data_IF_150285543655
#
_entry.id   IF_150285543655
#
_cell.length_a   1.000
_cell.length_b   1.000
_cell.length_c   1.000
_cell.angle_alpha   90.00
_cell.angle_beta   90.00
_cell.angle_gamma   90.00
#
_symmetry.space_group_name_H-M   'P 1'
#
loop_
_entity.id
_entity.type
_entity.pdbx_description
1 polymer ?
#
# COMPACT_ATOMS: atom_id res chain seq x y z
N UNK A 1 6.38 -14.99 -15.17
CA UNK A 1 5.39 -13.82 -14.94
C UNK A 1 4.29 -13.38 -15.98
N UNK A 2 3.11 -12.64 -15.73
CA UNK A 2 2.12 -12.11 -16.85
C UNK A 2 3.13 -11.35 -16.88
N UNK A 3 2.96 -10.62 -18.22
CA UNK A 3 3.30 -9.20 -18.33
C UNK A 3 1.90 -8.27 -18.49
N UNK A 4 2.06 -7.21 -18.43
CA UNK A 4 1.38 -6.35 -18.20
C UNK A 4 0.81 -5.33 -19.35
N UNK A 5 -0.03 -4.86 -20.04
CA UNK A 5 0.17 -3.60 -20.77
C UNK A 5 -0.39 -2.71 -20.42
N UNK A 6 0.67 -2.14 -19.44
CA UNK A 6 0.48 -0.74 -18.92
C UNK A 6 0.69 0.46 -19.90
N UNK A 7 -0.23 1.76 -20.01
CA UNK A 7 0.51 3.09 -20.91
C UNK A 7 2.00 3.52 -20.67
N UNK A 8 2.23 3.39 -22.00
CA UNK A 8 3.72 3.87 -22.20
C UNK A 8 4.24 5.20 -21.29
N UNK A 9 3.22 5.94 -21.52
CA UNK A 9 3.19 7.16 -20.15
C UNK A 9 3.98 6.55 -18.76
N UNK A 10 3.74 5.53 -18.12
CA UNK A 10 4.13 4.66 -17.09
C UNK A 10 5.75 4.03 -17.31
N UNK A 11 6.07 3.67 -18.42
CA UNK A 11 7.15 3.04 -18.43
C UNK A 11 8.35 4.39 -18.51
N UNK A 12 10.04 3.47 -18.36
CA UNK A 12 10.63 4.43 -17.88
C UNK A 12 11.64 3.36 -18.85
N UNK A 13 13.13 4.26 -19.33
CA UNK A 13 13.75 3.47 -20.33
C UNK A 13 15.19 2.67 -19.18
N UNK A 14 15.36 4.04 -18.52
CA UNK A 14 16.35 3.20 -17.06
C UNK A 14 15.66 2.95 -16.41
N UNK A 15 14.63 2.72 -15.90
CA UNK A 15 14.55 1.94 -14.75
C UNK A 15 14.18 0.50 -15.27
N UNK A 16 13.77 0.39 -16.87
CA UNK A 16 13.59 -0.99 -17.55
C UNK A 16 14.54 -1.70 -17.21
N UNK A 17 15.80 -1.03 -18.02
CA UNK A 17 17.25 -0.91 -18.01
C UNK A 17 17.40 -1.63 -17.01
N UNK A 18 17.22 -1.10 -15.60
CA UNK A 18 18.12 -1.74 -14.49
C UNK A 18 17.24 -2.78 -14.01
N UNK A 19 15.94 -2.61 -14.18
CA UNK A 19 15.33 -4.15 -13.76
C UNK A 19 15.18 -5.38 -14.62
N UNK A 20 15.40 -4.84 -15.55
CA UNK A 20 15.93 -6.11 -16.80
C UNK A 20 17.65 -6.32 -16.15
N UNK A 21 18.49 -5.80 -15.94
CA UNK A 21 19.71 -6.07 -15.50
C UNK A 21 19.45 -6.95 -14.31
N UNK A 22 18.75 -6.19 -13.25
CA UNK A 22 18.77 -6.97 -12.03
C UNK A 22 17.98 -7.90 -11.96
N UNK A 23 17.03 -8.10 -12.53
CA UNK A 23 16.78 -9.73 -13.11
C UNK A 23 17.24 -11.11 -13.57
N UNK A 24 18.17 -10.12 -14.77
CA UNK A 24 19.37 -11.50 -15.00
C UNK A 24 20.25 -11.54 -14.20
N UNK A 25 20.86 -10.95 -13.40
CA UNK A 25 22.20 -11.01 -12.55
C UNK A 25 21.40 -12.16 -11.34
N UNK A 26 20.45 -11.93 -10.74
CA UNK A 26 19.54 -12.56 -9.71
C UNK A 26 18.12 -12.58 -9.96
N UNK A 27 17.88 -14.05 -10.52
CA UNK A 27 16.54 -14.29 -11.02
C UNK A 27 15.43 -14.85 -9.93
N UNK A 28 16.01 -15.11 -8.82
CA UNK A 28 15.64 -15.24 -7.61
C UNK A 28 14.79 -14.19 -6.75
N UNK A 29 15.35 -12.88 -6.97
CA UNK A 29 15.47 -11.42 -6.44
C UNK A 29 15.48 -11.73 -5.19
N UNK A 30 16.49 -13.04 -4.35
CA UNK A 30 16.96 -12.74 -3.14
C UNK A 30 18.40 -11.55 -2.71
N UNK A 31 18.76 -10.89 -3.76
CA UNK A 31 19.70 -10.01 -3.72
C UNK A 31 18.84 -8.30 -3.29
N UNK A 32 18.54 -7.93 -2.04
CA UNK A 32 18.01 -6.96 -1.71
C UNK A 32 18.98 -5.60 -1.77
N UNK A 33 19.95 -5.71 -2.20
CA UNK A 33 21.07 -4.37 -2.58
C UNK A 33 20.87 -3.82 -3.33
N UNK A 34 20.67 -2.39 -3.03
CA UNK A 34 20.79 -1.28 -4.27
C UNK A 34 21.15 -0.93 -5.35
N UNK A 35 20.74 -0.56 -6.37
CA UNK A 35 21.65 -0.83 -7.30
C UNK A 35 22.10 0.66 -7.44
N UNK A 36 23.53 1.16 -7.68
CA UNK A 36 24.10 2.02 -7.84
C UNK A 36 23.95 2.68 -9.44
N UNK A 37 22.99 4.10 -9.36
CA UNK A 37 23.66 5.17 -10.41
C UNK A 37 24.81 5.85 -10.08
N UNK A 38 25.62 5.70 -10.60
CA UNK A 38 26.97 6.78 -10.93
C UNK A 38 26.99 7.80 -11.63
N UNK A 39 26.57 9.15 -11.39
CA UNK A 39 26.54 10.55 -12.29
C UNK A 39 26.94 11.20 -11.89
N UNK A 40 28.44 10.89 -12.25
CA UNK A 40 29.86 12.28 -12.15
C UNK A 40 29.80 12.62 -10.46
N UNK A 41 29.07 14.11 -10.44
CA UNK A 41 28.89 14.58 -8.78
C UNK A 41 27.80 13.68 -8.45
N UNK A 42 27.38 12.87 -8.43
CA UNK A 42 26.07 12.61 -7.67
C UNK A 42 26.07 11.19 -7.63
N UNK A 43 25.88 10.72 -6.25
CA UNK A 43 25.17 8.79 -6.46
C UNK A 43 24.51 8.49 -5.89
N UNK A 44 23.37 7.70 -6.58
CA UNK A 44 22.13 7.35 -6.25
C UNK A 44 22.05 6.32 -6.55
N UNK A 45 21.29 5.72 -5.45
CA UNK A 45 20.95 4.16 -4.55
C UNK A 45 19.80 3.92 -4.49
N UNK A 46 19.54 3.23 -5.72
CA UNK A 46 17.82 3.10 -6.31
C UNK A 46 17.88 1.75 -5.50
N UNK A 47 16.44 1.92 -4.85
CA UNK A 47 16.13 0.36 -3.93
C UNK A 47 15.92 -0.78 -5.13
N UNK A 48 16.06 -1.73 -4.43
CA UNK A 48 15.55 -3.27 -5.39
C UNK A 48 14.35 -3.47 -6.05
N UNK A 49 13.63 -3.30 -4.75
CA UNK A 49 11.81 -3.11 -5.57
C UNK A 49 11.70 -1.75 -4.73
N UNK A 50 10.66 -1.59 -5.79
CA UNK A 50 10.46 0.03 -6.23
C UNK A 50 9.03 -0.37 -7.50
N UNK A 51 8.27 0.83 -7.14
CA UNK A 51 7.27 1.34 -8.60
C UNK A 51 6.16 0.41 -8.24
N UNK A 52 5.44 0.28 -9.57
CA UNK A 52 4.23 -0.42 -9.84
C UNK A 52 4.14 -1.98 -9.09
N UNK A 53 3.65 -2.60 -8.35
CA UNK A 53 3.31 -3.77 -8.08
C UNK A 53 2.57 -4.64 -9.03
N UNK A 54 2.48 -5.93 -9.30
CA UNK A 54 1.28 -6.80 -9.53
C UNK A 54 0.19 -6.02 -9.58
N UNK A 55 -0.17 -5.94 -8.57
CA UNK A 55 -1.87 -5.94 -8.72
C UNK A 55 -2.30 -4.47 -9.04
N UNK A 56 -1.38 -3.35 -8.90
CA UNK A 56 -1.59 -2.25 -9.88
C UNK A 56 -1.64 -2.55 -11.09
N UNK A 57 -0.65 -2.71 -11.31
CA UNK A 57 -0.39 -3.07 -13.24
C UNK A 57 -1.45 -3.86 -13.40
N UNK A 58 -2.30 -4.93 -13.18
CA UNK A 58 -3.15 -5.28 -13.95
C UNK A 58 -4.48 -4.15 -13.28
N UNK A 59 -4.73 -3.75 -12.29
CA UNK A 59 -5.62 -2.67 -12.25
C UNK A 59 -6.15 -1.79 -13.31
N UNK A 60 -4.78 -1.31 -13.67
CA UNK A 60 -4.34 -0.31 -14.96
C UNK A 60 -4.67 -0.82 -15.89
N UNK A 61 -4.55 -2.02 -16.03
CA UNK A 61 -4.52 -2.84 -17.23
C UNK A 61 -5.70 -2.79 -17.31
N UNK A 62 -6.65 -3.57 -16.58
CA UNK A 62 -8.13 -3.63 -16.43
C UNK A 62 -9.14 -2.41 -16.56
N UNK A 63 -8.95 -1.52 -16.32
CA UNK A 63 -9.15 0.28 -16.02
C UNK A 63 -9.10 0.91 -17.84
N UNK A 64 -8.32 0.49 -18.18
CA UNK A 64 -7.60 1.31 -19.22
C UNK A 64 -8.41 0.36 -20.62
N UNK A 65 -8.07 -0.77 -20.72
CA UNK A 65 -8.70 -1.62 -21.42
C UNK A 65 -10.35 -1.47 -21.41
N UNK A 66 -10.68 -0.99 -19.84
CA UNK A 66 -12.30 -0.91 -19.93
C UNK A 66 -13.04 0.57 -20.64
N UNK A 67 -11.95 1.40 -20.71
CA UNK A 67 -12.32 2.62 -21.18
C UNK A 67 -12.26 2.24 -22.85
N UNK A 68 -11.21 1.91 -23.58
CA UNK A 68 -11.07 1.89 -24.88
C UNK A 68 -12.06 1.23 -25.64
N UNK A 69 -12.66 -0.42 -24.64
CA UNK A 69 -13.72 -1.42 -24.85
C UNK A 69 -14.93 -0.47 -25.12
N UNK A 70 -15.26 0.65 -24.61
CA UNK A 70 -16.71 0.95 -24.39
C UNK A 70 -17.06 2.18 -24.45
N UNK A 71 -16.60 2.67 -25.63
CA UNK A 71 -16.91 4.18 -26.22
C UNK A 71 -17.68 4.68 -25.99
N UNK A 72 -18.09 5.74 -25.39
CA UNK A 72 -19.40 6.78 -25.69
C UNK A 72 -20.44 6.04 -24.55
N UNK A 73 -19.56 4.89 -23.37
CA UNK A 73 -20.29 4.68 -22.23
C UNK A 73 -19.75 5.80 -21.14
N UNK A 74 -20.50 5.85 -20.06
CA UNK A 74 -20.25 6.42 -18.99
C UNK A 74 -19.74 5.35 -17.92
N UNK A 75 -18.35 5.70 -18.21
CA UNK A 75 -17.51 4.50 -16.79
C UNK A 75 -17.13 5.71 -15.55
N UNK A 76 -17.93 4.62 -14.42
CA UNK A 76 -17.63 5.59 -13.25
C UNK A 76 -16.34 4.36 -12.54
N UNK A 77 -16.04 5.09 -11.33
CA UNK A 77 -15.08 4.38 -10.25
C UNK A 77 -15.76 4.48 -8.76
N UNK A 78 -15.49 3.44 -7.58
CA UNK A 78 -16.09 3.75 -6.90
C UNK A 78 -15.16 4.91 -6.08
N UNK A 79 -14.24 5.25 -6.20
CA UNK A 79 -13.05 6.12 -5.53
C UNK A 79 -11.84 6.06 -6.14
N UNK A 80 -10.54 6.45 -5.52
CA UNK A 80 -9.20 6.01 -6.44
C UNK A 80 -9.19 4.97 -6.93
N UNK A 81 -8.64 4.95 -8.32
CA UNK A 81 -8.29 2.94 -8.46
C UNK A 81 -6.87 2.85 -7.61
N UNK A 82 -5.97 3.68 -7.28
CA UNK A 82 -5.05 3.28 -6.71
C UNK A 82 -4.66 5.05 -5.65
N UNK A 83 -3.42 4.61 -4.38
CA UNK A 83 -3.26 6.08 -4.25
C UNK A 83 -2.15 6.29 -4.93
N UNK A 84 -2.80 6.94 -6.16
CA UNK A 84 -1.20 7.61 -6.87
C UNK A 84 -2.09 8.74 -7.87
N UNK A 85 -1.95 9.81 -7.34
CA UNK A 85 -2.56 11.11 -7.76
C UNK A 85 -2.50 11.38 -9.19
N UNK A 86 -1.27 10.93 -10.27
CA UNK A 86 -1.15 11.43 -11.48
C UNK A 86 -2.22 9.77 -12.45
N UNK A 87 -1.75 8.67 -11.95
CA UNK A 87 -2.56 7.88 -12.30
C UNK A 87 -4.32 7.70 -12.35
N UNK A 88 -4.89 8.63 -10.94
CA UNK A 88 -6.04 8.95 -10.99
C UNK A 88 -6.56 10.33 -11.64
N UNK A 89 -5.12 11.25 -12.31
CA UNK A 89 -5.90 12.45 -12.90
C UNK A 89 -5.80 11.98 -14.67
N UNK A 90 -5.04 11.04 -14.72
CA UNK A 90 -4.74 10.19 -16.38
C UNK A 90 -6.35 9.39 -16.66
N UNK A 91 -6.84 9.45 -15.89
CA UNK A 91 -7.96 8.05 -15.85
C UNK A 91 -8.93 9.09 -15.67
N UNK A 92 -9.12 10.59 -15.07
CA UNK A 92 -10.27 11.93 -15.22
C UNK A 92 -10.36 12.17 -16.58
N UNK A 93 -8.93 12.48 -17.10
CA UNK A 93 -8.83 13.04 -18.51
C UNK A 93 -9.27 12.13 -19.61
N UNK A 94 -9.27 11.15 -19.29
CA UNK A 94 -10.06 9.91 -20.23
C UNK A 94 -11.60 10.03 -19.67
N UNK A 95 -12.25 10.76 -18.78
CA UNK A 95 -13.96 10.80 -18.97
C UNK A 95 -14.06 9.93 -17.75
N UNK A 96 -13.29 9.04 -17.22
CA UNK A 96 -13.71 8.01 -16.00
C UNK A 96 -13.72 9.56 -14.95
N UNK A 97 -15.39 9.32 -13.88
CA UNK A 97 -15.72 9.70 -12.98
C UNK A 97 -15.81 8.95 -11.70
N UNK A 98 -15.73 9.45 -10.41
CA UNK A 98 -15.69 9.00 -8.98
C UNK A 98 -16.51 8.99 -8.26
N UNK A 99 -17.08 8.40 -8.00
CA UNK A 99 -18.71 7.85 -7.38
C UNK A 99 -18.07 8.55 -5.78
N UNK A 100 -17.20 8.12 -4.84
CA UNK A 100 -16.95 8.17 -3.93
C UNK A 100 -15.36 8.99 -3.61
N UNK A 101 -15.25 10.05 -2.18
CA UNK A 101 -13.75 10.33 -2.19
C UNK A 101 -13.36 9.06 -1.04
N UNK A 102 -11.94 8.99 -1.01
CA UNK A 102 -11.03 7.79 -0.39
C UNK A 102 -11.44 7.35 1.14
N UNK A 103 -12.30 8.10 1.70
CA UNK A 103 -13.25 8.01 3.14
C UNK A 103 -14.36 7.37 2.73
N UNK A 104 -14.89 7.80 1.83
CA UNK A 104 -16.34 6.66 1.58
C UNK A 104 -17.44 7.70 1.51
N UNK A 105 -17.18 9.44 1.32
CA UNK A 105 -17.90 10.16 0.93
C UNK A 105 -19.02 10.07 -0.53
N UNK A 106 -20.11 10.25 -0.64
CA UNK A 106 -19.95 10.39 -2.14
C UNK A 106 -19.58 11.57 -2.65
N UNK A 107 -19.71 11.19 -3.68
CA UNK A 107 -19.29 12.28 -4.58
C UNK A 107 -20.42 12.77 -5.35
N UNK A 108 -20.80 11.07 -6.27
CA UNK A 108 -21.74 11.84 -6.73
C UNK A 108 -22.87 10.47 -6.46
N UNK A 109 -24.60 11.35 -6.66
CA UNK A 109 -25.25 10.11 -5.92
C UNK A 109 -25.46 8.88 -6.55
N UNK A 110 -25.37 8.06 -6.20
CA UNK A 110 -25.63 6.24 -6.83
C UNK A 110 -27.05 6.32 -7.16
N UNK A 111 -28.13 6.98 -7.03
CA UNK A 111 -29.63 7.13 -7.87
C UNK A 111 -29.34 7.59 -8.85
N UNK A 112 -28.13 8.41 -9.56
CA UNK A 112 -27.86 9.14 -10.58
C UNK A 112 -27.29 8.06 -11.88
N UNK A 113 -26.51 6.78 -11.12
CA UNK A 113 -26.08 5.57 -11.70
C UNK A 113 -27.21 4.52 -11.96
N UNK A 114 -27.11 3.97 -13.22
CA UNK A 114 -28.10 3.14 -13.92
C UNK A 114 -27.44 1.58 -14.44
N UNK A 115 -28.30 1.06 -14.79
CA UNK A 115 -27.57 -0.64 -15.40
C UNK A 115 -26.66 -0.70 -16.48
N UNK A 116 -27.10 1.17 -17.44
CA UNK A 116 -26.50 0.72 -18.68
C UNK A 116 -24.96 1.42 -18.39
N UNK A 117 -24.59 2.09 -17.59
CA UNK A 117 -23.05 2.94 -17.12
C UNK A 117 -22.33 1.86 -16.24
N UNK A 118 -21.11 1.84 -16.13
CA UNK A 118 -19.85 0.94 -16.14
C UNK A 118 -19.59 1.74 -14.92
N UNK A 119 -19.59 0.99 -14.26
CA UNK A 119 -18.47 0.95 -12.52
C UNK A 119 -17.64 -0.24 -11.76
N UNK A 120 -16.27 0.22 -11.86
CA UNK A 120 -14.94 -0.14 -11.79
C UNK A 120 -14.57 -0.31 -10.36
N UNK A 121 -14.41 -1.66 -9.60
CA UNK A 121 -14.16 -1.54 -8.10
C UNK A 121 -12.47 -1.57 -8.42
N UNK A 122 -12.21 -0.37 -7.07
CA UNK A 122 -10.39 -0.44 -6.99
C UNK A 122 -9.47 -1.31 -6.71
N UNK A 123 -8.54 -1.47 -6.70
CA UNK A 123 -7.36 -2.71 -6.67
C UNK A 123 -7.62 -2.73 -5.11
N UNK A 124 -8.50 -1.60 -4.19
CA UNK A 124 -8.37 -2.19 -2.83
C UNK A 124 -9.55 -3.19 -2.30
N UNK A 125 -10.55 -2.90 -3.30
CA UNK A 125 -11.87 -3.95 -3.24
C UNK A 125 -12.77 -2.43 -2.78
N UNK A 126 -13.82 -3.27 -2.65
CA UNK A 126 -15.62 -2.59 -1.75
C UNK A 126 -16.11 -3.53 -0.97
N UNK A 127 -16.77 -2.60 0.06
CA UNK A 127 -17.88 -3.57 0.48
C UNK A 127 -18.97 -4.30 0.71
N UNK A 128 -19.68 -5.45 0.97
CA UNK A 128 -20.34 -6.23 0.12
C UNK A 128 -21.91 -5.09 0.35
N UNK A 129 -21.81 -3.98 1.24
CA UNK A 129 -23.20 -3.35 1.40
C UNK A 129 -22.93 -2.46 -0.32
N UNK A 130 -21.81 -2.14 -1.10
CA UNK A 130 -21.78 -1.30 -2.08
C UNK A 130 -22.17 -2.41 -2.94
N UNK A 131 -21.70 -3.63 -3.09
CA UNK A 131 -21.21 -4.41 -4.36
C UNK A 131 -23.30 -5.14 -4.49
N UNK A 132 -23.90 -5.21 -3.40
CA UNK A 132 -25.11 -5.26 -3.09
C UNK A 132 -26.33 -4.15 -3.59
N UNK A 133 -25.88 -3.06 -3.55
CA UNK A 133 -26.42 -1.80 -3.99
C UNK A 133 -26.30 -2.14 -5.71
N UNK A 134 -24.97 -1.89 -6.04
CA UNK A 134 -25.18 -1.77 -7.33
C UNK A 134 -25.53 -3.11 -8.12
N UNK A 135 -25.51 -4.25 -7.54
CA UNK A 135 -26.26 -5.27 -8.29
C UNK A 135 -27.70 -5.40 -8.12
N UNK A 136 -28.38 -4.55 -7.39
CA UNK A 136 -29.80 -4.15 -6.95
C UNK A 136 -30.35 -2.92 -8.09
N UNK A 137 -29.12 -2.47 -8.91
CA UNK A 137 -29.64 -1.20 -9.77
C UNK A 137 -29.11 -2.23 -10.80
N UNK A 138 -28.93 -3.32 -11.06
CA UNK A 138 -28.02 -4.11 -12.38
C UNK A 138 -27.43 -3.65 -13.15
N UNK A 139 -25.96 -3.35 -11.98
CA UNK A 139 -24.61 -2.42 -12.36
C UNK A 139 -23.76 -4.40 -11.89
N UNK A 140 -23.30 -4.85 -13.30
CA UNK A 140 -22.34 -6.22 -13.18
C UNK A 140 -21.38 -5.72 -13.36
N UNK A 141 -20.62 -5.61 -12.07
CA UNK A 141 -18.90 -5.18 -11.89
C UNK A 141 -17.83 -6.12 -12.11
N UNK A 142 -18.19 -8.04 -12.39
CA UNK A 142 -17.38 -8.56 -12.58
C UNK A 142 -16.09 -8.84 -13.16
N UNK A 143 -16.77 -8.16 -14.32
CA UNK A 143 -15.34 -7.66 -15.52
C UNK A 143 -14.88 -6.99 -15.37
N UNK A 144 -14.85 -5.86 -14.36
CA UNK A 144 -14.69 -4.52 -14.17
C UNK A 144 -13.91 -4.09 -12.39
N UNK A 145 -14.09 -5.54 -12.20
CA UNK A 145 -13.54 -5.50 -10.94
C UNK A 145 -12.04 -5.82 -10.45
N UNK A 146 -11.47 -4.68 -10.31
CA UNK A 146 -9.89 -4.73 -9.88
C UNK A 146 -9.16 -5.26 -9.32
N UNK A 147 -9.57 -5.33 -7.79
CA UNK A 147 -9.56 -5.83 -6.95
C UNK A 147 -8.34 -6.57 -7.04
N UNK A 148 -7.14 -6.29 -5.83
CA UNK A 148 -5.81 -7.09 -5.82
C UNK A 148 -5.76 -8.26 -5.34
N UNK A 149 -5.60 -9.96 -5.99
CA UNK A 149 -5.71 -11.09 -5.61
C UNK A 149 -5.34 -11.29 -4.32
N UNK A 150 -4.43 -10.73 -3.52
CA UNK A 150 -3.81 -10.21 -2.43
C UNK A 150 -4.43 -9.71 -1.33
N UNK A 151 -5.41 -8.93 -1.70
CA UNK A 151 -6.29 -8.44 -1.23
C UNK A 151 -7.54 -9.38 -0.82
N UNK A 152 -7.62 -10.09 -2.08
CA UNK A 152 -9.19 -11.31 -1.87
C UNK A 152 -8.36 -12.37 -0.86
N UNK A 153 -6.98 -13.11 -1.14
CA UNK A 153 -6.44 -13.56 -0.40
C UNK A 153 -6.78 -13.79 1.04
N UNK A 154 -6.67 -12.28 1.54
CA UNK A 154 -7.15 -11.84 3.14
C UNK A 154 -8.33 -12.08 3.58
N UNK A 155 -9.07 -11.93 2.07
CA UNK A 155 -11.02 -11.97 2.89
C UNK A 155 -11.09 -13.53 2.86
N UNK A 156 -10.41 -14.40 1.29
CA UNK A 156 -10.52 -15.72 1.86
C UNK A 156 -10.16 -16.46 2.59
N UNK A 157 -8.81 -16.26 3.39
CA UNK A 157 -8.02 -16.30 4.42
C UNK A 157 -9.22 -16.04 5.94
N UNK A 158 -9.54 -14.84 6.27
CA UNK A 158 -10.61 -14.46 6.95
C UNK A 158 -11.56 -15.86 7.12
N UNK A 159 -12.35 -15.66 5.90
CA UNK A 159 -13.75 -16.51 6.32
C UNK A 159 -12.67 -18.40 6.31
N UNK A 160 -11.95 -18.76 5.97
CA UNK A 160 -11.38 -19.38 6.14
C UNK A 160 -11.32 -19.98 8.06
N UNK A 161 -10.69 -19.03 8.49
CA UNK A 161 -10.47 -18.98 10.22
C UNK A 161 -11.93 -18.97 10.61
N UNK A 162 -12.87 -18.05 10.01
CA UNK A 162 -14.11 -17.89 10.54
C UNK A 162 -14.96 -19.56 10.62
N UNK A 163 -14.83 -20.22 9.68
CA UNK A 163 -15.07 -21.39 9.16
C UNK A 163 -14.83 -22.19 10.22
N UNK A 164 -13.44 -21.99 11.10
CA UNK A 164 -13.27 -23.18 11.95
C UNK A 164 -13.43 -22.16 13.59
N UNK A 165 -14.47 -21.18 14.02
CA UNK A 165 -15.21 -20.48 14.55
C UNK A 165 -14.33 -20.00 15.54
N UNK A 166 -13.43 -19.10 15.01
CA UNK A 166 -12.63 -17.70 15.22
C UNK A 166 -13.15 -16.22 14.95
N UNK A 167 -13.25 -15.59 15.80
CA UNK A 167 -13.11 -13.80 15.43
C UNK A 167 -12.14 -13.36 14.54
N UNK A 168 -12.51 -12.80 13.79
CA UNK A 168 -11.17 -11.92 12.91
C UNK A 168 -10.38 -10.36 14.09
N UNK A 169 -9.36 -10.23 14.10
CA UNK A 169 -8.49 -9.05 14.34
C UNK A 169 -8.22 -8.69 13.02
N UNK A 170 -8.75 -7.51 12.45
CA UNK A 170 -7.86 -6.79 11.67
C UNK A 170 -6.97 -5.54 12.05
N UNK A 171 -5.90 -5.91 11.73
CA UNK A 171 -4.68 -5.43 11.30
C UNK A 171 -4.57 -4.21 10.42
N UNK A 172 -5.34 -2.54 10.64
CA UNK A 172 -5.23 -1.80 9.89
C UNK A 172 -5.96 -0.97 10.15
N UNK A 173 -5.35 0.66 9.45
CA UNK A 173 -5.98 1.90 9.37
C UNK A 173 -7.78 1.82 9.29
N UNK A 174 -8.77 1.90 10.42
CA UNK A 174 -9.96 1.90 10.01
C UNK A 174 -10.60 2.54 9.12
N UNK A 175 -10.04 4.11 9.00
CA UNK A 175 -10.79 4.90 7.66
C UNK A 175 -10.05 4.21 6.29
N UNK A 176 -9.42 3.74 6.19
CA UNK A 176 -8.79 2.99 4.97
C UNK A 176 -9.79 2.10 4.00
N UNK A 177 -9.76 2.35 2.75
CA UNK A 177 -10.33 1.45 1.90
C UNK A 177 -10.57 0.30 2.19
N UNK A 178 -9.34 -0.19 1.98
CA UNK A 178 -8.96 -1.83 1.87
C UNK A 178 -9.51 -2.47 3.28
N UNK A 179 -9.13 -1.62 4.26
CA UNK A 179 -9.74 -1.89 5.61
C UNK A 179 -10.80 -2.18 5.85
N UNK A 180 -12.01 -1.36 5.77
CA UNK A 180 -13.43 -1.35 5.55
C UNK A 180 -13.50 -2.39 4.62
N UNK A 181 -13.51 -2.85 3.37
CA UNK A 181 -13.68 -3.49 2.83
C UNK A 181 -13.41 -4.92 3.25
N UNK A 182 -11.84 -5.34 3.77
CA UNK A 182 -11.22 -6.26 4.58
C UNK A 182 -12.53 -6.62 5.71
N UNK A 183 -12.76 -5.70 6.22
CA UNK A 183 -13.68 -5.54 7.69
C UNK A 183 -15.02 -5.75 7.00
N UNK A 184 -15.68 -5.78 6.22
CA UNK A 184 -17.13 -5.85 5.71
C UNK A 184 -16.90 -7.48 5.21
N UNK A 185 -16.03 -8.12 4.76
CA UNK A 185 -16.49 -9.19 4.19
C UNK A 185 -16.06 -10.22 5.37
N UNK A 186 -15.32 -9.64 6.42
CA UNK A 186 -14.71 -10.76 7.37
C UNK A 186 -16.09 -10.75 8.09
N UNK A 187 -16.83 -9.59 8.64
CA UNK A 187 -18.04 -9.30 9.55
C UNK A 187 -19.12 -10.42 9.15
N UNK A 188 -19.25 -10.26 7.58
CA UNK A 188 -20.13 -11.48 7.05
C UNK A 188 -20.30 -12.92 7.45
N UNK A 189 -18.72 -12.93 8.32
CA UNK A 189 -18.74 -14.30 8.60
C UNK A 189 -18.48 -15.12 9.60
N UNK A 190 -18.14 -13.80 10.67
CA UNK A 190 -17.63 -13.95 11.93
C UNK A 190 -17.65 -12.37 12.67
N UNK A 191 -17.53 -12.34 14.38
CA UNK A 191 -17.39 -11.45 15.05
C UNK A 191 -16.08 -10.90 14.45
N UNK A 192 -16.15 -9.41 14.11
CA UNK A 192 -14.54 -8.95 13.48
C UNK A 192 -14.11 -7.67 14.56
N UNK A 193 -13.24 -7.28 14.99
CA UNK A 193 -12.95 -6.38 15.34
C UNK A 193 -11.62 -5.76 14.72
N UNK A 194 -11.29 -4.40 14.38
CA UNK A 194 -10.07 -3.62 14.21
C UNK A 194 -9.04 -2.80 15.23
N UNK A 195 -7.79 -3.19 14.82
CA UNK A 195 -7.31 -2.29 15.54
C UNK A 195 -6.05 -1.70 14.49
N UNK A 196 -5.72 -0.31 14.88
CA UNK A 196 -5.01 0.60 14.02
C UNK A 196 -3.02 0.25 14.24
N UNK A 197 -3.10 -0.17 15.27
CA UNK A 197 -1.48 -0.05 15.93
C UNK A 197 -1.22 -0.97 17.10
N UNK A 198 0.20 -1.09 17.69
CA UNK A 198 0.03 -1.89 18.89
C UNK A 198 -0.33 -1.43 19.53
N UNK A 199 -0.36 0.18 20.21
CA UNK A 199 -1.33 0.54 21.28
C UNK A 199 -3.10 0.22 21.32
N UNK A 200 -3.49 0.13 20.23
CA UNK A 200 -4.86 -0.07 20.23
C UNK A 200 -4.80 -1.52 21.03
N UNK A 201 -3.95 -2.74 20.20
CA UNK A 201 -3.98 -3.87 20.42
C UNK A 201 -3.83 -3.99 21.67
N UNK A 202 -2.71 -3.38 22.44
CA UNK A 202 -2.33 -3.37 24.05
C UNK A 202 -3.63 -3.37 24.61
N UNK A 203 -4.90 -2.31 24.12
CA UNK A 203 -6.08 -2.08 25.14
C UNK A 203 -6.92 -2.96 24.55
N UNK A 204 -6.75 -3.71 22.93
CA UNK A 204 -7.85 -4.89 23.59
C UNK A 204 -7.66 -6.05 24.27
N UNK A 205 -6.35 -6.02 23.99
CA UNK A 205 -5.98 -7.68 25.34
C UNK A 205 -6.15 -7.60 26.44
N UNK A 206 -6.73 -6.31 27.28
CA UNK A 206 -7.24 -5.86 28.41
C UNK A 206 -8.73 -6.37 27.90
N UNK A 207 -9.21 -6.76 27.64
CA UNK A 207 -10.74 -6.85 27.15
C UNK A 207 -10.29 -8.57 27.04
N UNK A 208 -9.79 -9.37 26.61
CA UNK A 208 -9.42 -10.39 26.25
C UNK A 208 -8.89 -11.16 27.60
N UNK A 209 -7.82 -10.75 28.89
CA UNK A 209 -7.78 -10.65 29.78
C UNK A 209 -8.61 -10.54 31.03
N UNK A 210 -9.94 -9.85 30.70
CA UNK A 210 -10.70 -9.61 31.90
C UNK A 210 -10.03 -8.29 32.56
N UNK A 211 -8.97 -7.29 32.57
CA UNK A 211 -8.48 -6.59 33.36
C UNK A 211 -9.39 -5.47 33.07
N UNK A 212 -10.44 -5.31 31.85
CA UNK A 212 -10.93 -4.28 31.49
C UNK A 212 -12.69 -4.70 31.48
N UNK A 213 -13.16 -4.05 32.18
CA UNK A 213 -14.88 -4.56 32.12
C UNK A 213 -15.12 -4.34 30.78
N UNK A 214 -16.30 -5.37 29.99
CA UNK A 214 -16.69 -5.54 28.31
C UNK A 214 -17.56 -4.27 28.49
N UNK A 215 -17.99 -3.41 29.21
CA UNK A 215 -19.18 -2.34 28.83
C UNK A 215 -18.40 -1.25 28.27
N UNK A 216 -16.56 -1.16 28.83
CA UNK A 216 -15.87 -0.09 28.11
C UNK A 216 -15.56 -0.29 26.70
N UNK A 217 -15.62 -1.36 26.32
CA UNK A 217 -15.10 -1.98 24.81
C UNK A 217 -15.90 -0.98 23.84
N UNK A 218 -16.87 -1.13 24.18
CA UNK A 218 -18.05 -0.32 23.26
C UNK A 218 -17.85 1.43 23.14
N UNK A 219 -16.89 1.58 23.57
CA UNK A 219 -16.73 3.33 23.49
C UNK A 219 -15.66 3.52 23.19
N UNK A 220 -15.07 2.26 24.01
CA UNK A 220 -13.21 2.91 23.24
C UNK A 220 -12.80 2.10 21.62
N UNK A 221 -13.96 1.25 21.56
CA UNK A 221 -13.84 0.45 20.10
C UNK A 221 -14.65 0.94 18.94
N UNK A 222 -15.33 2.15 19.26
CA UNK A 222 -16.70 2.38 18.83
C UNK A 222 -16.39 2.65 17.37
N UNK A 223 -17.39 2.00 16.67
CA UNK A 223 -17.18 2.08 14.96
C UNK A 223 -16.11 1.19 14.63
N UNK A 224 -15.56 -0.03 14.98
CA UNK A 224 -14.34 -0.41 14.67
C UNK A 224 -14.66 -1.96 15.29
N UNK A 225 -15.78 -2.66 15.24
CA UNK A 225 -16.65 -3.85 15.57
C UNK A 225 -17.57 -4.47 14.78
N UNK A 226 -18.11 -5.18 14.74
CA UNK A 226 -19.23 -6.06 13.94
C UNK A 226 -20.66 -5.89 14.82
N UNK A 227 -21.60 -5.87 13.76
CA UNK A 227 -23.28 -6.11 14.58
C UNK A 227 -23.01 -7.32 15.52
N UNK A 228 -23.44 -6.68 16.85
CA UNK A 228 -23.56 -8.08 17.54
C UNK A 228 -22.40 -8.53 18.50
N UNK A 229 -21.04 -7.88 18.04
CA UNK A 229 -20.09 -8.53 18.88
C UNK A 229 -20.19 -8.41 20.34
N UNK A 230 -19.85 -9.52 21.12
CA UNK A 230 -19.96 -9.79 21.95
C UNK A 230 -18.49 -9.84 22.94
N UNK A 231 -18.07 -9.46 23.78
CA UNK A 231 -16.72 -9.20 24.13
C UNK A 231 -16.24 -10.55 25.21
N UNK A 232 -17.06 -11.02 25.94
CA UNK A 232 -16.66 -12.43 26.85
C UNK A 232 -16.89 -13.05 25.70
N UNK A 233 -17.30 -13.27 24.46
CA UNK A 233 -17.48 -14.60 23.68
C UNK A 233 -16.65 -14.67 22.61
N UNK A 234 -16.85 -13.61 21.81
CA UNK A 234 -15.97 -13.09 20.36
C UNK A 234 -14.57 -13.08 20.57
N UNK A 235 -13.95 -12.59 21.79
CA UNK A 235 -12.54 -12.61 21.88
C UNK A 235 -11.54 -13.81 22.36
N UNK A 236 -12.70 -14.80 22.86
CA UNK A 236 -12.21 -16.15 23.51
C UNK A 236 -10.89 -16.72 22.45
N UNK A 237 -11.87 -16.58 21.22
CA UNK A 237 -10.67 -17.70 19.91
C UNK A 237 -10.83 -16.38 18.91
N UNK A 238 -9.70 -16.58 18.72
CA UNK A 238 -9.51 -14.93 17.27
C UNK A 238 -8.35 -15.48 16.39
N UNK A 239 -8.41 -15.07 15.57
CA UNK A 239 -7.11 -15.06 14.25
C UNK A 239 -6.73 -13.63 13.90
N UNK A 240 -5.57 -13.54 13.31
CA UNK A 240 -5.17 -11.54 13.16
C UNK A 240 -4.85 -11.63 12.05
N UNK A 241 -6.06 -10.81 10.54
CA UNK A 241 -5.54 -10.53 9.60
C UNK A 241 -4.99 -9.02 9.18
N UNK A 242 -4.14 -8.53 8.05
CA UNK A 242 -3.62 -7.40 8.15
C UNK A 242 -4.14 -6.68 6.91
N UNK A 243 -4.22 -5.42 6.80
CA UNK A 243 -4.44 -4.49 6.04
C UNK A 243 -2.74 -4.77 5.24
N UNK A 244 -3.16 -5.56 3.61
CA UNK A 244 -1.56 -5.52 2.80
C UNK A 244 -0.68 -4.37 2.75
N UNK A 245 -0.83 -3.29 3.50
CA UNK A 245 0.23 -2.62 3.14
C UNK A 245 0.84 -1.75 4.09
N UNK A 246 0.67 -2.30 5.56
CA UNK A 246 0.82 -2.11 6.74
C UNK A 246 2.45 -2.48 6.91
N UNK A 247 2.63 -2.35 7.90
CA UNK A 247 4.46 -2.45 8.19
C UNK A 247 4.34 -4.06 8.58
N UNK A 248 5.80 -4.78 7.72
CA UNK A 248 5.58 -6.03 7.89
C UNK A 248 5.69 -6.92 9.41
N UNK A 249 7.02 -6.13 10.26
CA UNK A 249 7.28 -5.83 11.36
C UNK A 249 5.79 -5.55 12.02
N UNK A 250 5.45 -4.78 12.42
CA UNK A 250 4.41 -4.46 13.24
C UNK A 250 3.34 -5.34 13.34
N UNK A 251 2.34 -5.94 11.76
CA UNK A 251 1.95 -6.81 11.84
C UNK A 251 2.54 -8.34 12.78
N UNK A 252 3.52 -8.21 12.31
CA UNK A 252 3.99 -9.54 12.92
C UNK A 252 4.30 -9.35 14.65
N UNK A 253 4.71 -8.17 14.93
CA UNK A 253 4.88 -8.00 16.38
C UNK A 253 3.38 -8.14 17.04
N UNK A 254 2.39 -7.37 16.29
CA UNK A 254 0.72 -7.42 16.80
C UNK A 254 0.06 -8.99 17.10
N UNK A 255 0.26 -9.95 16.31
CA UNK A 255 -0.02 -11.36 15.69
C UNK A 255 0.67 -11.90 17.35
N UNK A 256 2.09 -11.59 17.28
CA UNK A 256 3.07 -12.24 18.31
C UNK A 256 2.75 -11.53 19.82
N UNK A 257 2.23 -11.01 19.54
CA UNK A 257 1.54 -9.87 21.27
C UNK A 257 0.30 -10.81 21.45
N UNK A 258 -0.77 -10.65 20.50
CA UNK A 258 -2.20 -11.32 21.00
C UNK A 258 -1.93 -12.67 21.52
N UNK A 259 -1.05 -13.64 19.92
CA UNK A 259 -1.01 -15.24 20.62
C UNK A 259 -0.07 -15.23 22.15
N UNK A 260 0.80 -14.34 22.43
CA UNK A 260 1.42 -14.66 23.58
C UNK A 260 -0.04 -13.94 25.05
N UNK A 261 -0.69 -13.00 24.66
CA UNK A 261 -1.12 -13.01 25.31
C UNK A 261 -2.40 -13.99 25.72
N UNK A 262 -3.36 -14.86 24.78
CA UNK A 262 -3.96 -15.86 24.85
C UNK A 262 -3.16 -16.81 25.72
N UNK A 263 -1.93 -17.40 25.11
CA UNK A 263 -1.16 -18.28 26.03
C UNK A 263 -0.99 -18.23 27.41
N UNK A 264 -0.96 -16.98 27.27
CA UNK A 264 -0.55 -16.70 29.00
C UNK A 264 -1.78 -17.16 29.66
N UNK A 265 -2.96 -16.57 29.38
CA UNK A 265 -4.22 -16.36 29.81
C UNK A 265 -4.94 -17.56 30.28
N UNK A 266 -4.78 -18.37 29.18
CA UNK A 266 -5.38 -20.19 28.65
C UNK A 266 -4.45 -20.85 29.58
N UNK A 267 -3.06 -20.52 29.61
CA UNK A 267 -2.19 -21.42 29.84
C UNK A 267 -1.71 -22.49 28.75
N UNK A 268 -1.95 -22.17 27.77
CA UNK A 268 -1.66 -22.63 26.38
C UNK A 268 -0.21 -23.51 26.42
N UNK A 269 0.21 -24.14 25.79
CA UNK A 269 1.30 -24.72 25.24
C UNK A 269 1.43 -24.79 23.77
N UNK A 270 2.64 -24.30 22.45
CA UNK A 270 2.94 -24.11 21.07
C UNK A 270 1.68 -25.89 20.87
N UNK A 271 1.94 -26.94 21.47
CA UNK A 271 0.49 -27.35 21.01
C UNK A 271 -0.73 -27.59 20.93
N UNK A 272 -1.49 -26.53 21.93
CA UNK A 272 -2.55 -26.63 21.46
C UNK A 272 -3.12 -24.94 21.82
N UNK A 273 -2.03 -24.09 21.71
CA UNK A 273 -2.29 -22.61 21.55
C UNK A 273 -3.05 -22.56 19.99
N UNK A 274 -3.49 -23.47 19.07
CA UNK A 274 -4.74 -23.73 18.28
C UNK A 274 -5.32 -23.31 19.06
N UNK A 275 -6.30 -23.63 19.86
CA UNK A 275 -7.47 -24.27 19.96
C UNK A 275 -7.89 -22.52 20.61
N UNK A 276 -7.20 -21.13 20.66
CA UNK A 276 -7.32 -19.84 21.39
C UNK A 276 -6.76 -19.14 19.93
N UNK A 277 -6.34 -19.74 18.99
CA UNK A 277 -5.52 -18.44 18.28
C UNK A 277 -5.08 -19.22 16.76
N UNK A 278 -5.78 -18.66 15.77
CA UNK A 278 -5.13 -19.26 14.05
C UNK A 278 -4.01 -18.23 14.18
N UNK A 279 -3.51 -19.11 13.19
CA UNK A 279 -1.98 -18.58 12.95
C UNK A 279 -2.32 -17.73 11.34
N UNK A 280 -1.90 -16.65 11.26
CA UNK A 280 -2.08 -15.94 10.08
C UNK A 280 -0.97 -15.44 9.49
N UNK A 281 0.05 -16.19 9.21
CA UNK A 281 1.43 -15.44 9.01
C UNK A 281 1.57 -15.00 7.36
N UNK A 282 0.55 -15.80 6.57
CA UNK A 282 0.38 -15.93 5.53
C UNK A 282 -0.85 -14.37 4.48
N UNK A 283 -0.93 -13.89 5.36
CA UNK A 283 -2.00 -12.64 5.06
C UNK A 283 -1.09 -11.62 4.48
N UNK A 284 0.40 -11.03 4.67
CA UNK A 284 1.00 -10.07 4.23
C UNK A 284 1.22 -10.42 2.68
N UNK A 285 1.09 -9.43 1.86
CA UNK A 285 1.50 -8.99 0.38
C UNK A 285 3.04 -9.11 0.29
N UNK A 286 3.30 -9.33 -0.78
CA UNK A 286 4.64 -9.82 -1.29
C UNK A 286 5.11 -8.01 -1.43
N UNK A 287 4.79 -7.45 -2.46
CA UNK A 287 5.20 -6.37 -2.69
C UNK A 287 5.64 -5.34 -2.33
N UNK A 288 4.45 -5.59 -0.40
CA UNK A 288 4.79 -4.27 0.97
C UNK A 288 6.06 -5.23 1.50
N UNK A 289 6.17 -6.32 1.74
CA UNK A 289 7.35 -6.95 2.37
C UNK A 289 8.80 -6.83 1.39
N UNK A 290 8.58 -6.71 0.18
CA UNK A 290 9.98 -6.87 -1.05
C UNK A 290 10.53 -5.53 -0.48
N UNK A 291 9.19 -4.31 -1.00
CA UNK A 291 9.63 -3.14 -0.73
C UNK A 291 10.45 -2.61 0.49
N UNK A 292 9.62 -3.43 1.75
CA UNK A 292 9.82 -2.36 3.05
C UNK A 292 11.74 -3.40 3.32
N UNK A 293 11.67 -4.72 2.71
CA UNK A 293 12.87 -5.32 3.03
C UNK A 293 14.05 -4.88 1.58
N UNK A 294 14.34 -3.97 1.12
CA UNK A 294 14.67 -3.57 -0.04
C UNK A 294 15.26 -2.13 0.43
N UNK A 295 14.20 -1.44 1.29
CA UNK A 295 14.73 -0.51 1.97
C UNK A 295 15.45 -0.25 3.19
N UNK A 296 15.06 -1.66 3.56
CA UNK A 296 16.12 -1.74 5.35
C UNK A 296 17.45 -2.41 4.53
N UNK A 297 17.56 -3.19 3.63
CA UNK A 297 19.19 -3.34 2.84
C UNK A 297 19.37 -2.08 2.12
N UNK A 298 18.79 -1.17 1.92
CA UNK A 298 19.51 -0.13 1.18
C UNK A 298 19.72 0.91 1.79
N UNK A 299 18.77 1.63 3.39
CA UNK A 299 19.68 1.95 4.52
C UNK A 299 20.55 1.70 4.83
N UNK A 300 21.54 0.14 4.89
CA UNK A 300 22.71 -0.05 5.46
C UNK A 300 23.94 0.25 4.23
N UNK A 301 23.19 1.05 3.62
CA UNK A 301 24.66 2.41 2.41
C UNK A 301 24.77 3.19 3.54
N UNK A 302 25.73 3.75 3.14
CA UNK A 302 26.02 5.20 3.63
C UNK A 302 25.78 6.17 2.82
N UNK A 303 25.07 6.80 3.01
CA UNK A 303 24.20 8.11 2.53
C UNK A 303 23.96 9.15 3.27
N UNK A 304 23.10 10.57 2.48
CA UNK A 304 23.42 11.90 2.62
C UNK A 304 21.85 12.19 2.88
N UNK A 305 20.65 11.43 2.41
CA UNK A 305 19.39 11.50 2.59
C UNK A 305 18.82 10.50 1.71
N UNK A 306 17.19 10.52 1.85
CA UNK A 306 16.45 10.05 0.87
C UNK A 306 15.65 10.64 0.42
N UNK A 307 15.17 10.30 -0.70
CA UNK A 307 13.65 10.14 -1.36
C UNK A 307 12.84 9.51 -1.68
N UNK A 308 11.68 9.47 -1.32
CA UNK A 308 10.70 8.68 -1.42
C UNK A 308 9.63 9.27 -2.08
N UNK A 309 9.01 8.34 -3.36
CA UNK A 309 8.63 8.89 -4.33
C UNK A 309 7.02 8.40 -4.62
N UNK A 310 5.77 8.82 -4.04
CA UNK A 310 4.73 8.25 -4.47
C UNK A 310 3.56 8.88 -3.83
N UNK A 311 2.27 8.61 -4.11
CA UNK A 311 1.17 9.55 -3.66
C UNK A 311 0.85 9.58 -2.38
N UNK A 312 0.98 10.92 -1.91
CA UNK A 312 0.33 11.33 0.03
C UNK A 312 -0.51 10.61 0.85
N UNK A 313 -1.67 9.81 -0.03
CA UNK A 313 -2.42 8.68 0.43
C UNK A 313 -2.06 7.63 0.78
N UNK A 314 -0.81 6.99 0.34
CA UNK A 314 -0.41 5.27 -0.44
C UNK A 314 0.46 5.48 0.86
N UNK A 315 -0.56 4.31 1.64
CA UNK A 315 -0.10 3.74 2.98
C UNK A 315 1.68 2.94 2.64
N UNK A 316 1.60 2.65 1.67
CA UNK A 316 2.96 1.54 1.70
C UNK A 316 4.01 2.35 1.43
N UNK A 317 3.62 3.63 0.52
CA UNK A 317 4.88 4.61 -0.25
C UNK A 317 5.12 5.32 1.88
N UNK A 318 4.12 5.50 2.60
CA UNK A 318 4.37 6.34 3.72
C UNK A 318 5.00 5.27 4.83
N UNK A 319 4.77 3.92 4.69
CA UNK A 319 6.03 3.34 5.21
C UNK A 319 7.34 3.35 4.93
N UNK A 320 7.67 3.00 3.69
CA UNK A 320 8.96 3.39 3.24
C UNK A 320 9.22 4.96 4.15
N UNK A 321 8.68 5.73 3.71
CA UNK A 321 9.08 7.15 4.89
C UNK A 321 9.54 6.51 5.97
N UNK A 322 8.45 6.30 6.59
CA UNK A 322 8.70 5.59 7.72
C UNK A 322 9.88 5.11 8.32
N UNK A 323 10.27 4.16 7.25
CA UNK A 323 11.71 2.85 7.43
C UNK A 323 12.77 4.29 7.41
N UNK A 324 12.73 5.33 6.40
CA UNK A 324 14.22 5.81 5.74
C UNK A 324 14.26 6.85 6.97
N UNK A 325 13.10 7.75 7.58
CA UNK A 325 13.49 8.47 8.76
C UNK A 325 13.83 8.23 9.83
N UNK A 326 13.87 7.03 10.25
CA UNK A 326 15.01 6.31 11.21
C UNK A 326 15.96 6.13 11.26
N UNK A 327 16.77 6.61 10.37
CA UNK A 327 18.16 7.14 9.88
C UNK A 327 19.00 7.64 8.87
N UNK A 328 17.87 8.42 7.74
CA UNK A 328 18.25 9.41 6.74
C UNK A 328 17.30 10.79 7.45
N UNK A 329 17.73 12.14 7.10
CA UNK A 329 16.84 13.13 6.27
C UNK A 329 16.01 12.35 5.07
N UNK A 330 14.75 12.35 5.52
CA UNK A 330 14.11 11.70 4.04
C UNK A 330 12.88 12.76 3.75
N UNK A 331 12.58 13.02 2.23
CA UNK A 331 11.84 13.83 1.64
C UNK A 331 10.91 12.71 0.72
N UNK A 332 9.55 13.32 1.11
CA UNK A 332 8.68 12.32 0.40
C UNK A 332 7.99 13.25 -0.58
N UNK A 333 7.92 13.07 -2.02
CA UNK A 333 7.30 13.56 -3.05
C UNK A 333 6.71 13.12 -3.74
N UNK A 334 5.28 13.59 -4.58
CA UNK A 334 4.63 13.43 -5.25
C UNK A 334 5.01 13.15 -6.63
N UNK A 335 6.04 14.12 -7.22
CA UNK A 335 7.07 14.17 -8.46
C UNK A 335 7.82 15.22 -8.70
N UNK A 336 8.82 15.50 -9.31
CA UNK A 336 10.28 15.59 -9.49
C UNK A 336 9.65 17.49 -9.37
N UNK A 337 8.46 18.07 -9.95
CA UNK A 337 8.17 19.38 -9.62
C UNK A 337 8.43 19.61 -7.87
N UNK A 338 8.43 19.18 -7.19
CA UNK A 338 8.61 19.57 -5.71
C UNK A 338 10.24 19.69 -5.73
N UNK A 339 11.16 19.41 -6.29
CA UNK A 339 12.14 19.56 -6.39
C UNK A 339 12.75 20.73 -6.92
N UNK A 340 12.40 22.03 -6.57
CA UNK A 340 12.10 23.29 -7.09
C UNK A 340 13.84 23.31 -7.89
N UNK A 341 15.07 23.68 -7.23
CA UNK A 341 16.22 24.05 -7.69
C UNK A 341 17.11 22.90 -6.64
N UNK A 342 18.60 23.38 -7.45
CA UNK A 342 19.62 22.43 -6.23
C UNK A 342 19.32 22.71 -4.86
N UNK A 343 18.74 23.93 -3.97
CA UNK A 343 18.70 23.99 -2.90
C UNK A 343 17.34 23.56 -2.25
N UNK A 344 16.74 23.87 -2.98
CA UNK A 344 15.19 23.78 -2.33
C UNK A 344 14.29 22.56 -2.57
N UNK A 345 13.55 21.97 -2.06
CA UNK A 345 12.40 20.94 -2.15
C UNK A 345 11.20 21.62 -0.86
N UNK A 346 10.26 20.84 -1.97
CA UNK A 346 8.39 20.65 -0.98
C UNK A 346 8.57 19.49 -0.95
N UNK A 347 8.39 18.95 0.67
CA UNK A 347 8.07 17.87 0.73
C UNK A 347 6.87 17.61 1.99
N UNK A 348 6.47 16.43 2.06
CA UNK A 348 5.36 16.40 3.05
C UNK A 348 5.46 14.99 4.48
N UNK A 349 4.96 15.60 4.71
CA UNK A 349 5.00 14.96 6.21
C UNK A 349 3.94 14.00 6.47
N UNK A 350 4.21 12.29 6.39
CA UNK A 350 3.70 11.51 5.69
C UNK A 350 2.35 11.40 6.86
N UNK A 351 2.54 11.65 8.09
CA UNK A 351 2.08 11.64 9.41
C UNK A 351 0.90 12.74 9.17
N UNK A 352 1.27 13.65 9.50
CA UNK A 352 -0.14 15.27 9.36
C UNK A 352 -0.60 15.53 7.82
N UNK A 353 0.25 15.21 6.81
CA UNK A 353 0.04 15.23 4.97
C UNK A 353 0.24 16.72 5.20
N UNK A 354 0.75 17.93 6.11
CA UNK A 354 1.47 18.82 5.78
C UNK A 354 2.57 18.88 4.70
N UNK A 355 2.65 20.20 3.93
CA UNK A 355 3.84 19.98 3.14
C UNK A 355 4.42 20.85 3.60
N UNK A 356 5.92 21.39 3.85
CA UNK A 356 6.71 21.55 4.19
C UNK A 356 7.65 21.89 3.20
N UNK A 357 8.58 23.40 3.21
CA UNK A 357 9.31 23.59 2.37
C UNK A 357 10.98 23.52 3.10
N UNK A 358 11.64 23.04 2.66
CA UNK A 358 13.17 22.44 2.85
C UNK A 358 14.22 23.16 2.23
N UNK A 359 15.25 24.00 2.98
CA UNK A 359 16.36 24.81 1.83
C UNK A 359 17.66 23.79 2.55
N UNK A 360 18.77 23.80 1.28
CA UNK A 360 19.98 22.81 1.60
C UNK A 360 19.60 21.51 2.13
N UNK A 361 18.46 21.51 0.97
CA UNK A 361 18.42 19.44 1.10
C UNK A 361 19.36 18.67 0.81
N UNK A 362 19.74 18.87 -0.10
CA UNK A 362 21.08 18.50 -0.87
C UNK A 362 22.03 18.75 -0.45
N UNK A 363 23.36 18.51 0.48
CA UNK A 363 24.40 18.54 1.21
C UNK A 363 25.50 19.33 0.14
N UNK A 364 26.42 19.75 0.63
CA UNK A 364 27.59 21.30 0.11
C UNK A 364 28.88 20.04 0.14
N UNK A 365 28.50 18.84 -0.73
CA UNK A 365 29.37 18.01 -0.40
C UNK A 365 29.75 17.77 -2.34
N UNK A 366 30.83 17.35 -2.82
CA UNK A 366 31.55 16.93 -3.93
C UNK A 366 30.59 15.98 -4.13
N UNK A 367 30.29 15.06 -3.94
CA UNK A 367 29.68 13.57 -4.43
C UNK A 367 28.29 13.48 -3.69
N UNK A 368 27.20 13.70 -3.40
CA UNK A 368 25.72 13.54 -2.71
C UNK A 368 25.64 12.49 -2.92
N UNK A 369 25.79 11.61 -1.77
CA UNK A 369 25.07 10.02 -1.69
C UNK A 369 23.59 10.40 -1.57
N UNK A 370 22.76 9.61 -2.76
CA UNK A 370 21.03 9.99 -2.63
C UNK A 370 20.38 8.55 -2.76
N UNK A 371 19.65 8.05 -1.38
CA UNK A 371 18.47 7.06 -1.34
C UNK A 371 17.63 6.94 -2.77
N UNK A 372 17.14 6.37 -3.41
CA UNK A 372 15.99 7.17 -3.73
C UNK A 372 15.27 5.38 -3.62
N UNK A 373 13.62 5.49 -3.41
CA UNK A 373 12.72 4.68 -3.84
C UNK A 373 11.40 5.08 -3.59
N UNK A 374 10.53 4.26 -4.59
CA UNK A 374 9.19 4.72 -4.42
C UNK A 374 7.94 3.33 -4.13
N UNK A 375 6.83 3.90 -3.82
CA UNK A 375 5.59 2.99 -3.36
C UNK A 375 5.35 2.18 -4.56
N UNK A 376 4.72 1.14 -3.91
CA UNK A 376 3.77 0.04 -5.32
C UNK A 376 3.08 0.64 -5.95
N UNK A 377 2.63 1.75 -5.94
CA UNK A 377 1.69 2.49 -6.62
C UNK A 377 2.28 4.20 -7.76
N UNK A 378 3.63 3.89 -7.35
CA UNK A 378 4.69 4.50 -8.24
C UNK A 378 4.92 4.43 -9.22
N UNK A 379 4.64 5.18 -10.97
CA UNK A 379 5.16 4.79 -11.95
C UNK A 379 6.74 4.58 -11.93
N UNK A 380 7.09 3.94 -13.13
CA UNK A 380 8.74 3.56 -13.26
C UNK A 380 8.65 5.29 -13.97
N UNK A 381 8.10 5.67 -14.90
CA UNK A 381 8.49 7.07 -15.50
C UNK A 381 8.64 8.22 -14.24
N UNK A 382 7.57 8.29 -13.36
CA UNK A 382 7.92 9.23 -12.65
C UNK A 382 9.15 9.03 -11.66
N UNK A 383 9.57 8.18 -11.58
CA UNK A 383 11.14 7.71 -10.56
C UNK A 383 12.45 8.07 -11.48
N UNK A 384 12.34 7.71 -12.80
CA UNK A 384 13.22 8.74 -13.32
C UNK A 384 13.20 9.80 -13.95
N UNK A 385 11.81 10.37 -13.95
CA UNK A 385 11.83 11.81 -14.09
C UNK A 385 12.24 12.63 -12.78
N UNK A 386 12.08 11.74 -11.49
CA UNK A 386 13.14 12.60 -10.32
C UNK A 386 14.48 12.51 -10.58
N UNK A 387 15.23 11.14 -10.77
CA UNK A 387 16.61 11.04 -11.12
C UNK A 387 17.46 11.87 -12.26
N UNK A 388 16.44 12.21 -13.16
CA UNK A 388 16.91 13.09 -14.11
C UNK A 388 17.04 14.68 -13.50
N UNK A 389 15.69 15.26 -12.90
CA UNK A 389 15.46 16.10 -12.33
C UNK A 389 17.04 16.63 -11.23
N UNK A 390 17.39 15.56 -10.62
CA UNK A 390 18.80 15.54 -10.06
C UNK A 390 19.88 15.52 -10.49
N UNK A 391 19.83 15.14 -11.39
CA UNK A 391 20.93 14.81 -12.70
C UNK A 391 21.24 16.27 -13.42
N UNK A 392 20.32 16.94 -13.68
CA UNK A 392 19.88 18.22 -14.28
C UNK A 392 21.32 19.35 -13.12
N UNK A 393 20.99 19.05 -12.07
CA UNK A 393 22.18 20.49 -10.91
C UNK A 393 23.60 19.65 -10.85
N UNK A 394 23.83 18.59 -11.74
CA UNK A 394 25.34 18.47 -11.68
C UNK A 394 25.58 17.78 -13.49
N UNK A 395 24.91 18.55 -14.40
CA UNK A 395 25.40 18.95 -15.69
C UNK A 395 25.72 17.06 -16.33
N UNK A 396 24.75 15.94 -15.10
CA UNK A 396 24.96 14.68 -15.83
C UNK A 396 23.60 13.90 -16.88
N UNK A 397 23.23 14.75 -17.70
CA UNK A 397 22.18 14.20 -18.61
C UNK A 397 22.55 13.42 -19.32
N UNK A 398 23.46 13.75 -20.11
CA UNK A 398 24.82 12.92 -20.94
C UNK A 398 25.04 11.46 -20.47
N UNK A 399 24.97 11.05 -19.15
CA UNK A 399 25.50 10.10 -18.55
C UNK A 399 24.50 8.84 -18.03
N UNK A 400 23.38 9.78 -17.92
CA UNK A 400 21.63 8.68 -18.23
C UNK A 400 21.81 7.96 -19.24
N UNK A 401 21.80 8.41 -20.99
CA UNK A 401 22.23 7.72 -21.46
C UNK A 401 22.93 6.68 -21.44
N UNK A 402 23.97 6.78 -21.21
CA UNK A 402 25.27 5.96 -20.82
C UNK A 402 25.29 4.76 -20.04
N UNK A 403 24.16 5.06 -18.46
CA UNK A 403 24.03 4.26 -17.94
C UNK A 403 22.83 3.48 -18.67
N UNK A 404 21.97 3.75 -19.35
CA UNK A 404 20.65 2.78 -19.72
C UNK A 404 21.86 1.97 -20.95
N UNK A 405 22.59 2.25 -21.61
CA UNK A 405 24.00 1.26 -22.22
C UNK A 405 24.22 0.21 -21.76
N UNK A 406 24.91 0.61 -20.42
CA UNK A 406 25.93 0.04 -19.70
C UNK A 406 25.00 -1.45 -19.23
N UNK A 407 23.63 -1.24 -18.62
CA UNK A 407 22.49 -2.13 -18.06
C UNK A 407 21.72 -2.77 -19.08
N UNK A 408 21.77 -2.43 -20.33
CA UNK A 408 21.01 -2.97 -21.39
C UNK A 408 22.53 -4.37 -22.03
N UNK A 409 23.58 -4.36 -21.71
CA UNK A 409 24.83 -5.16 -21.87
C UNK A 409 24.91 -6.34 -21.16
#
# INVERSE_FOLDING_TARGET
MKQFNVPNIYRSSLISAVKQKRRIDDKLKKDFSPTLLELDSIKIYLARHFGFCYGVENAIEIAFNTIEENPGKRIFLLSEMIHNPQVNADLKERGVQFLQDTYGKQIIPFETITKDDIVLIPAFGTTLDIEKKLKEKGIHTEKHNTTCPFVEKVWNRSEHIAEKGYSIVVHGKPKHEETRATFSHASSHTATVVVNDMKETIELAKYITGEKAADIFYTEFKGKYSEGFNVEKDLQRIGVVNQTTQLASDTQEISDYLKNIIKQHYHLTEQNIGEHFADTRDTLCYATYDNQTAVSAMLNTDADLAIVIGGYNSSNTSHLVELCEKKLPTYFIDSAERIINRNEIIHCNWRTKEQSHSYHFLPEKNIPKVLITSGASCPDALVETVIRKLATFYDAGGKIESLIESFEK
#
